data_IF_266119160572
#
_entry.id   IF_266119160572
#
_cell.length_a   1.000
_cell.length_b   1.000
_cell.length_c   1.000
_cell.angle_alpha   90.00
_cell.angle_beta   90.00
_cell.angle_gamma   90.00
#
_symmetry.space_group_name_H-M   'P 1'
#
loop_
_entity.id
_entity.type
_entity.pdbx_description
1 polymer ?
#
# COMPACT_ATOMS: atom_id res chain seq x y z
N UNK A 1 20.65 -7.99 2.29
CA UNK A 1 19.34 -6.81 2.20
C UNK A 1 18.64 -7.31 3.15
N UNK A 2 18.68 -6.19 4.56
CA UNK A 2 18.45 -6.77 5.80
C UNK A 2 16.54 -7.06 6.10
N UNK A 3 16.03 -5.94 5.24
CA UNK A 3 14.50 -6.13 4.95
C UNK A 3 14.16 -6.23 4.19
N UNK A 4 13.39 -7.55 4.21
CA UNK A 4 12.66 -8.22 2.95
C UNK A 4 11.80 -8.62 4.20
N UNK A 5 10.48 -8.80 3.44
CA UNK A 5 8.96 -9.38 4.92
C UNK A 5 9.28 -7.94 5.88
N UNK A 6 8.96 -7.39 5.60
CA UNK A 6 8.42 -6.45 6.97
C UNK A 6 7.17 -6.30 7.96
N UNK A 7 6.46 -6.99 6.64
CA UNK A 7 5.08 -7.23 6.69
C UNK A 7 4.67 -8.77 6.35
N UNK A 8 3.82 -9.32 7.10
CA UNK A 8 3.12 -10.70 7.10
C UNK A 8 1.58 -10.45 6.95
N UNK A 9 0.78 -11.68 6.18
CA UNK A 9 -0.35 -11.39 5.53
C UNK A 9 -1.33 -11.45 6.95
N UNK A 10 -1.18 -11.99 8.08
CA UNK A 10 -1.60 -11.96 9.70
C UNK A 10 -1.65 -10.56 10.41
N UNK A 11 -0.89 -9.66 9.56
CA UNK A 11 -0.87 -8.38 10.32
C UNK A 11 -2.26 -7.39 9.82
N UNK A 12 -2.29 -8.18 8.86
CA UNK A 12 -3.80 -7.22 8.03
C UNK A 12 -5.08 -7.72 8.14
N UNK A 13 -6.22 -7.12 7.77
CA UNK A 13 -7.69 -7.35 7.58
C UNK A 13 -7.39 -8.46 6.20
N UNK A 14 -8.21 -9.59 6.76
CA UNK A 14 -8.43 -10.69 5.33
C UNK A 14 -10.06 -11.07 5.43
N UNK A 15 -11.01 -10.59 5.95
CA UNK A 15 -11.96 -10.98 5.86
C UNK A 15 -12.95 -9.25 5.49
N UNK A 16 -14.34 -9.72 5.16
CA UNK A 16 -15.43 -8.52 4.44
C UNK A 16 -15.77 -7.72 6.09
N UNK A 17 -16.03 -8.59 6.94
CA UNK A 17 -16.11 -8.04 8.34
C UNK A 17 -15.40 -7.28 9.69
N UNK A 18 -14.68 -7.52 8.78
CA UNK A 18 -13.32 -6.73 9.45
C UNK A 18 -12.60 -5.20 8.79
N UNK A 19 -13.41 -4.96 7.54
CA UNK A 19 -13.94 -3.81 6.74
C UNK A 19 -14.22 -2.44 7.40
N UNK A 20 -14.22 -1.38 8.32
CA UNK A 20 -14.99 -0.47 9.47
C UNK A 20 -14.40 0.50 8.75
N UNK A 21 -14.85 1.20 8.26
CA UNK A 21 -14.78 2.89 7.63
C UNK A 21 -15.25 3.96 8.92
N UNK A 22 -14.27 4.68 9.13
CA UNK A 22 -14.26 5.18 9.72
C UNK A 22 -13.84 6.71 9.59
N UNK A 23 -15.04 7.37 9.47
CA UNK A 23 -14.84 9.00 9.08
C UNK A 23 -14.66 8.39 7.12
N UNK A 24 -13.31 8.97 6.72
CA UNK A 24 -12.67 9.18 5.07
C UNK A 24 -11.82 7.94 4.92
N UNK A 25 -11.57 6.88 6.17
CA UNK A 25 -10.34 6.16 6.28
C UNK A 25 -10.57 4.95 6.71
N UNK A 26 -10.13 3.56 6.17
CA UNK A 26 -10.39 2.26 6.20
C UNK A 26 -8.90 1.83 7.17
N UNK A 27 -8.72 1.53 8.17
CA UNK A 27 -7.55 0.75 8.92
C UNK A 27 -7.45 -0.60 8.00
N UNK A 28 -6.35 -0.95 7.79
CA UNK A 28 -6.04 -2.24 7.46
C UNK A 28 -5.26 -3.41 8.04
N UNK A 29 -4.77 -2.80 8.96
CA UNK A 29 -3.79 -3.43 10.03
C UNK A 29 -4.08 -3.18 11.59
N UNK A 30 -4.68 -4.23 11.69
CA UNK A 30 -4.52 -4.36 13.84
C UNK A 30 -3.02 -3.81 14.04
N UNK A 31 -1.72 -4.56 13.38
CA UNK A 31 -0.69 -4.15 14.24
C UNK A 31 0.15 -2.87 13.86
N UNK A 32 -0.10 -2.19 12.48
CA UNK A 32 0.14 -0.80 11.76
C UNK A 32 -0.39 -0.10 11.59
N UNK A 33 -0.11 1.13 11.59
CA UNK A 33 -0.83 2.63 11.64
C UNK A 33 -0.73 2.81 10.07
N UNK A 34 -1.78 2.00 9.36
CA UNK A 34 -1.85 1.74 7.63
C UNK A 34 -3.37 2.12 7.49
N UNK A 35 -3.70 2.80 6.43
CA UNK A 35 -5.10 3.56 5.93
C UNK A 35 -5.42 3.01 4.76
N UNK A 36 -6.20 2.70 4.20
CA UNK A 36 -6.46 3.08 2.57
C UNK A 36 -7.79 4.39 3.30
N UNK A 37 -6.86 5.53 2.50
CA UNK A 37 -8.28 6.65 2.34
C UNK A 37 -9.10 6.97 1.06
N UNK A 38 -10.33 6.88 1.19
CA UNK A 38 -11.08 7.14 0.48
C UNK A 38 -11.95 8.67 0.28
N UNK A 39 -12.07 8.89 -1.30
CA UNK A 39 -12.71 10.13 -1.75
C UNK A 39 -13.87 9.57 -1.23
N UNK A 40 -15.11 11.07 -1.24
CA UNK A 40 -16.40 11.21 -1.42
C UNK A 40 -17.11 10.38 -2.05
N UNK A 41 -17.07 9.74 -3.08
CA UNK A 41 -17.53 9.20 -3.92
C UNK A 41 -17.65 7.34 -3.98
N UNK A 42 -15.98 7.13 -3.33
CA UNK A 42 -15.43 6.11 -2.77
C UNK A 42 -16.46 6.02 -1.14
N UNK A 43 -16.37 6.52 -0.36
CA UNK A 43 -17.48 6.51 0.52
C UNK A 43 -19.14 6.28 0.02
N UNK A 44 -19.40 6.92 -0.61
CA UNK A 44 -20.52 6.79 -1.21
C UNK A 44 -20.78 4.85 -1.55
N UNK A 45 -20.02 4.64 -1.98
CA UNK A 45 -19.78 2.84 -2.96
C UNK A 45 -18.99 1.84 -2.10
N UNK A 46 -18.77 2.61 -0.42
CA UNK A 46 -18.24 1.66 0.75
C UNK A 46 -18.23 -0.12 0.31
N UNK A 47 -19.86 -0.08 1.10
CA UNK A 47 -19.94 -1.63 0.50
C UNK A 47 -19.79 -2.24 -0.71
N UNK A 48 -19.55 -1.46 -2.02
CA UNK A 48 -18.74 -2.24 -2.94
C UNK A 48 -17.55 -2.57 -3.06
N UNK A 49 -16.83 -1.83 -2.32
CA UNK A 49 -14.99 -1.53 -2.25
C UNK A 49 -14.89 -2.41 -1.09
N UNK A 50 -15.64 -3.17 -0.36
CA UNK A 50 -15.10 -3.66 0.66
C UNK A 50 -14.50 -5.00 0.46
N UNK A 51 -15.04 -5.73 -1.23
CA UNK A 51 -13.85 -6.99 -1.49
C UNK A 51 -12.72 -6.56 -2.14
N UNK A 52 -12.51 -5.09 -2.64
CA UNK A 52 -11.56 -4.61 -2.90
C UNK A 52 -10.38 -4.18 -1.75
N UNK A 53 -11.10 -3.78 -0.98
CA UNK A 53 -9.80 -3.65 0.09
C UNK A 53 -8.97 -4.89 0.28
N UNK A 54 -10.07 -5.60 1.22
CA UNK A 54 -9.51 -6.69 1.67
C UNK A 54 -8.64 -7.42 0.79
N UNK A 55 -8.60 -7.50 -1.34
CA UNK A 55 -7.52 -7.75 -2.07
C UNK A 55 -6.05 -7.44 -1.57
N UNK A 56 -6.51 -5.14 -1.41
CA UNK A 56 -5.61 -5.13 -1.20
C UNK A 56 -4.96 -5.26 0.05
N UNK A 57 -5.61 -5.03 1.36
CA UNK A 57 -4.78 -5.32 2.42
C UNK A 57 -3.55 -6.74 2.50
N UNK A 58 -4.33 -7.81 1.84
CA UNK A 58 -3.41 -8.97 1.35
C UNK A 58 -2.31 -9.03 0.77
N UNK A 59 -2.75 -8.20 -0.25
CA UNK A 59 -1.36 -7.49 -0.92
C UNK A 59 0.09 -6.99 -0.53
N UNK A 60 -0.38 -6.04 0.29
CA UNK A 60 0.01 -5.29 1.33
C UNK A 60 1.68 -6.08 1.27
N UNK A 61 1.71 -6.63 1.73
CA UNK A 61 3.00 -7.37 2.04
C UNK A 61 4.19 -7.74 0.96
N UNK A 62 3.15 -8.00 0.00
CA UNK A 62 4.25 -8.43 -1.47
C UNK A 62 4.49 -6.83 -2.60
N UNK A 63 3.81 -6.03 -1.91
CA UNK A 63 3.72 -4.62 -2.62
C UNK A 63 5.26 -4.04 -1.72
N UNK A 64 5.22 -3.85 -0.48
CA UNK A 64 6.30 -2.99 0.55
C UNK A 64 7.26 -4.18 0.41
N UNK A 65 7.27 -6.02 -0.49
CA UNK A 65 8.69 -6.12 -0.59
C UNK A 65 9.11 -6.01 -2.40
N UNK A 66 8.18 -5.44 -2.62
CA UNK A 66 8.89 -5.03 -4.30
C UNK A 66 9.16 -3.25 -4.05
N UNK A 67 8.09 -2.88 -2.99
CA UNK A 67 9.08 -1.16 -3.06
C UNK A 67 10.52 -1.66 -2.41
N UNK A 68 10.76 -2.03 -1.24
CA UNK A 68 11.65 -2.26 -0.87
C UNK A 68 13.04 -3.06 -1.83
N UNK A 69 12.72 -3.87 -2.66
CA UNK A 69 13.69 -4.27 -3.62
C UNK A 69 14.23 -3.27 -4.92
N UNK A 70 13.13 -2.57 -5.20
CA UNK A 70 13.08 -1.65 -6.13
C UNK A 70 14.13 0.14 -5.26
N UNK A 71 13.68 -0.05 -4.28
CA UNK A 71 14.94 0.97 -3.60
C UNK A 71 15.92 0.46 -3.53
N UNK A 72 16.27 -0.80 -2.89
CA UNK A 72 17.95 -0.97 -2.92
C UNK A 72 18.38 -1.15 -4.26
N UNK A 73 17.40 -1.72 -5.51
CA UNK A 73 18.19 -1.51 -6.93
C UNK A 73 18.63 -0.43 -7.11
N UNK A 74 17.99 1.04 -6.90
CA UNK A 74 17.91 2.28 -7.04
C UNK A 74 19.37 2.86 -6.46
N UNK A 75 19.53 2.90 -5.15
CA UNK A 75 20.34 3.00 -4.17
C UNK A 75 21.59 2.67 -3.57
N UNK A 76 21.25 1.50 -3.59
CA UNK A 76 22.37 0.47 -3.02
C UNK A 76 21.94 0.17 -1.66
N UNK A 77 21.03 1.06 -1.08
CA UNK A 77 20.74 0.84 0.26
C UNK A 77 20.50 -0.22 0.57
N UNK A 78 20.55 -1.13 1.68
CA UNK A 78 19.87 -2.02 2.07
C UNK A 78 18.73 -2.32 2.93
N UNK A 79 18.70 -0.71 4.12
CA UNK A 79 17.71 -0.62 4.53
C UNK A 79 16.53 0.66 4.24
N UNK A 80 15.32 0.44 4.05
CA UNK A 80 14.53 0.96 3.52
C UNK A 80 14.27 2.10 4.62
N UNK A 81 14.27 3.16 4.74
CA UNK A 81 13.24 4.30 5.60
C UNK A 81 12.41 4.43 6.09
N UNK A 82 11.32 4.05 4.93
CA UNK A 82 10.45 4.63 4.92
C UNK A 82 9.22 3.54 5.48
N UNK A 83 8.50 3.98 6.32
CA UNK A 83 7.14 2.99 6.43
C UNK A 83 5.51 3.46 5.62
N UNK A 84 4.71 2.44 5.62
CA UNK A 84 3.32 2.63 4.80
C UNK A 84 2.65 3.36 5.39
N UNK A 85 2.41 4.32 5.18
CA UNK A 85 1.09 4.84 6.15
C UNK A 85 -0.16 5.10 5.56
N UNK A 86 -0.17 5.85 4.33
CA UNK A 86 -1.66 5.71 3.34
C UNK A 86 -1.31 5.15 2.16
N UNK A 87 -2.90 4.50 1.82
CA UNK A 87 -2.82 3.56 0.64
C UNK A 87 -4.26 4.55 -0.19
N UNK A 88 -3.97 4.77 -1.38
CA UNK A 88 -4.97 5.86 -1.97
C UNK A 88 -5.50 4.61 -3.27
N UNK A 89 -7.15 4.47 -3.65
CA UNK A 89 -7.46 3.81 -4.45
C UNK A 89 -7.65 4.86 -6.08
N UNK A 90 -7.32 4.69 -6.97
CA UNK A 90 -7.67 5.34 -8.39
C UNK A 90 -7.94 4.44 -9.71
N UNK A 91 -9.08 4.08 -9.34
CA UNK A 91 -9.43 3.05 -10.83
C UNK A 91 -9.35 2.05 -10.69
N UNK A 92 -8.38 1.46 -11.57
CA UNK A 92 -7.44 -0.22 -11.36
C UNK A 92 -6.48 0.47 -10.71
N UNK A 93 -5.91 1.65 -10.04
CA UNK A 93 -4.87 1.67 -9.70
C UNK A 93 -4.93 2.19 -7.94
N UNK A 94 -3.47 1.58 -7.11
CA UNK A 94 -3.50 2.15 -6.03
C UNK A 94 -1.70 2.75 -5.81
N UNK A 95 -1.84 3.79 -5.04
CA UNK A 95 -0.65 4.71 -4.43
C UNK A 95 -0.78 4.15 -3.32
N UNK A 96 0.85 3.55 -3.42
CA UNK A 96 1.15 3.34 -1.78
C UNK A 96 2.00 4.45 -1.35
N UNK A 97 1.70 5.55 -0.19
CA UNK A 97 2.28 6.53 0.35
C UNK A 97 3.05 6.20 1.50
N UNK A 98 4.62 6.27 1.06
CA UNK A 98 5.63 6.05 2.54
C UNK A 98 5.91 7.50 3.12
N UNK A 99 6.08 7.24 3.90
CA UNK A 99 6.31 8.37 5.46
C UNK A 99 8.14 8.19 5.48
N UNK A 100 9.28 8.70 5.89
CA UNK A 100 9.96 8.59 7.08
C UNK A 100 10.42 9.85 7.65
N UNK A 101 10.40 9.97 9.20
CA UNK A 101 10.73 10.78 10.08
C UNK A 101 12.19 10.60 10.07
N UNK A 102 12.82 9.69 9.88
CA UNK A 102 14.20 9.67 9.98
C UNK A 102 15.00 10.77 8.80
N UNK A 103 14.41 10.88 7.22
CA UNK A 103 14.73 11.75 6.46
C UNK A 103 13.96 12.34 5.93
N UNK A 104 13.09 12.75 6.54
CA UNK A 104 11.80 13.87 6.13
C UNK A 104 11.33 14.10 4.99
N UNK A 105 11.08 12.92 4.48
CA UNK A 105 10.72 12.90 2.97
C UNK A 105 9.24 11.62 2.76
N UNK A 106 8.67 12.21 1.28
CA UNK A 106 7.62 10.87 1.34
C UNK A 106 8.19 10.29 -0.14
N UNK A 107 8.31 8.54 -0.06
CA UNK A 107 8.00 7.82 -1.24
C UNK A 107 6.75 7.20 -1.53
N UNK A 108 6.80 7.61 -2.93
CA UNK A 108 5.39 6.53 -3.59
C UNK A 108 5.53 5.41 -4.57
N UNK A 109 4.91 4.70 -4.31
CA UNK A 109 4.32 3.78 -5.59
C UNK A 109 2.99 3.49 -5.76
N UNK A 110 3.08 3.41 -7.04
CA UNK A 110 1.63 2.86 -8.42
C UNK A 110 1.65 1.60 -8.28
N UNK A 111 0.55 0.87 -7.95
CA UNK A 111 0.51 -0.32 -9.18
C UNK A 111 -0.80 -0.21 -9.28
N UNK A 112 -0.65 -0.82 -10.48
CA UNK A 112 -1.98 -1.24 -11.43
C UNK A 112 -2.65 -2.53 -11.59
N UNK A 113 -3.50 -2.75 -11.30
CA UNK A 113 -3.93 -4.30 -11.53
C UNK A 113 -4.65 -4.51 -12.83
N UNK A 114 -3.82 -5.09 -13.88
CA UNK A 114 -4.31 -5.95 -14.63
C UNK A 114 -3.79 -7.31 -14.85
N UNK A 115 -4.92 -7.33 -15.46
CA UNK A 115 -5.03 -9.54 -15.72
C UNK A 115 -4.85 -10.07 -15.07
N UNK A 116 -5.34 -9.97 -13.51
CA UNK A 116 -5.15 -10.56 -12.22
C UNK A 116 -3.94 -10.28 -11.72
N UNK A 117 -3.16 -9.20 -12.23
CA UNK A 117 -2.01 -9.27 -11.27
C UNK A 117 -1.80 -7.82 -11.39
N UNK A 118 -0.95 -7.46 -10.21
CA UNK A 118 -0.36 -6.11 -9.74
C UNK A 118 0.83 -6.30 -10.70
N UNK A 119 1.12 -4.61 -11.27
CA UNK A 119 2.29 -4.37 -12.03
C UNK A 119 2.41 -3.03 -11.33
N UNK A 120 3.45 -3.32 -10.82
CA UNK A 120 4.54 -1.70 -10.67
C UNK A 120 4.33 -0.58 -11.56
N UNK A 121 3.88 0.77 -11.99
CA UNK A 121 3.65 1.36 -13.02
C UNK A 121 4.44 3.27 -13.14
N UNK A 122 4.65 3.36 -11.36
CA UNK A 122 5.40 4.43 -10.86
C UNK A 122 5.86 4.67 -9.92
N UNK A 123 7.21 4.86 -9.72
CA UNK A 123 8.00 4.80 -8.41
C UNK A 123 8.68 5.96 -8.38
N UNK A 124 7.91 6.94 -7.47
CA UNK A 124 8.44 7.63 -6.91
C UNK A 124 8.49 9.13 -8.08
N UNK A 125 7.37 9.31 -8.97
CA UNK A 125 6.92 9.88 -9.82
C UNK A 125 8.47 9.63 -11.13
N UNK A 126 8.07 8.20 -11.84
CA UNK A 126 9.34 7.61 -12.78
C UNK A 126 9.27 6.42 -13.10
N UNK A 127 8.64 6.08 -14.37
CA UNK A 127 7.98 4.64 -14.63
C UNK A 127 9.59 4.18 -14.30
N UNK A 128 9.07 2.68 -13.44
CA UNK A 128 9.98 1.56 -13.37
C UNK A 128 10.50 0.80 -14.62
N UNK A 129 11.76 0.42 -14.82
CA UNK A 129 12.60 0.05 -15.88
C UNK A 129 12.09 -1.43 -16.38
#
# INVERSE_FOLDING_TARGET
MKRINRYQVEDFITTLGDVILSGDEVNVSPKHDIVIGLEPEQIANFDNLKGFIVEISRAIPDFDNQVQRYFYSRTNEPDFPHHLSVIYIEEDTIILDYWSEMVNNQFTMTFQYNNGFWKLIDANGRKPD
#
